data_IF_293367100135
#
_entry.id   IF_293367100135
#
_cell.length_a   1.000
_cell.length_b   1.000
_cell.length_c   1.000
_cell.angle_alpha   90.00
_cell.angle_beta   90.00
_cell.angle_gamma   90.00
#
_symmetry.space_group_name_H-M   'P 1'
#
loop_
_entity.id
_entity.type
_entity.pdbx_description
1 polymer ?
#
# COMPACT_ATOMS: atom_id res chain seq x y z
N UNK A 1 -22.02 -29.93 10.86
CA UNK A 1 -20.91 -29.62 10.07
C UNK A 1 -21.20 -28.47 8.96
N UNK A 2 -19.78 -27.80 9.42
CA UNK A 2 -19.75 -26.47 9.11
C UNK A 2 -19.52 -27.33 7.29
N UNK A 3 -20.26 -26.59 5.83
CA UNK A 3 -19.07 -26.42 4.98
C UNK A 3 -17.83 -26.41 4.89
N UNK A 4 -17.01 -26.95 3.96
CA UNK A 4 -15.70 -26.57 4.09
C UNK A 4 -15.60 -25.63 3.07
N UNK A 5 -14.98 -24.47 3.31
CA UNK A 5 -14.40 -22.91 2.96
C UNK A 5 -14.01 -23.47 1.23
N UNK A 6 -14.69 -22.41 0.54
CA UNK A 6 -14.22 -23.25 -0.88
C UNK A 6 -12.49 -22.39 -0.97
N UNK A 7 -12.40 -22.79 -1.68
CA UNK A 7 -10.91 -22.10 -1.97
C UNK A 7 -10.94 -20.21 -2.01
N UNK A 8 -11.69 -19.75 -2.95
CA UNK A 8 -12.18 -18.43 -3.42
C UNK A 8 -12.58 -18.15 -2.35
N UNK A 9 -13.06 -18.45 -0.85
CA UNK A 9 -13.57 -17.77 0.23
C UNK A 9 -12.64 -17.32 0.94
N UNK A 10 -11.04 -18.04 0.59
CA UNK A 10 -9.99 -17.75 1.59
C UNK A 10 -8.95 -16.81 0.80
N UNK A 11 -9.30 -16.23 -0.49
CA UNK A 11 -7.97 -15.58 -1.24
C UNK A 11 -8.45 -13.91 -0.89
N UNK A 12 -7.42 -13.56 -0.07
CA UNK A 12 -7.60 -12.11 0.39
C UNK A 12 -6.84 -11.16 -1.14
N UNK A 13 -5.94 -11.38 -1.56
CA UNK A 13 -5.47 -10.71 -2.79
C UNK A 13 -5.17 -11.50 -3.99
N UNK A 14 -4.54 -11.03 -4.86
CA UNK A 14 -4.05 -11.72 -5.83
C UNK A 14 -3.10 -10.64 -6.60
N UNK A 15 -1.97 -10.03 -6.46
CA UNK A 15 -1.04 -9.55 -7.02
C UNK A 15 -0.35 -10.29 -9.00
N UNK A 16 0.42 -9.11 -8.89
CA UNK A 16 1.39 -9.62 -10.49
C UNK A 16 1.83 -11.04 -10.36
N UNK A 17 2.72 -11.15 -8.83
CA UNK A 17 4.32 -12.10 -8.82
C UNK A 17 3.51 -12.71 -7.79
N UNK A 18 2.62 -12.79 -6.41
CA UNK A 18 1.90 -13.60 -5.55
C UNK A 18 0.17 -13.54 -5.50
N UNK A 19 0.66 -14.53 -4.18
CA UNK A 19 -1.11 -14.64 -4.11
C UNK A 19 -1.06 -14.14 -2.42
N UNK A 20 -2.16 -13.44 -1.83
CA UNK A 20 -2.58 -13.93 -0.34
C UNK A 20 -3.73 -14.99 -0.14
N UNK A 21 -3.55 -15.50 0.60
CA UNK A 21 -4.24 -16.40 1.06
C UNK A 21 -4.78 -16.23 2.64
N UNK A 22 -5.94 -16.94 3.62
CA UNK A 22 -6.26 -16.94 4.77
C UNK A 22 -5.93 -17.83 5.41
N UNK A 23 -4.87 -17.93 6.60
CA UNK A 23 -4.99 -19.24 6.80
C UNK A 23 -5.63 -19.46 7.88
N UNK A 24 -6.10 -18.42 9.13
CA UNK A 24 -6.94 -18.52 9.83
C UNK A 24 -7.55 -16.62 9.89
N UNK A 25 -8.12 -16.16 10.98
CA UNK A 25 -8.71 -14.77 11.48
C UNK A 25 -7.50 -13.87 11.62
N UNK A 26 -6.58 -14.52 12.06
CA UNK A 26 -4.92 -13.45 12.22
C UNK A 26 -4.20 -13.55 11.07
N UNK A 27 -3.89 -14.77 10.69
CA UNK A 27 -2.78 -14.44 9.67
C UNK A 27 -3.42 -15.13 8.16
N UNK A 28 -2.07 -14.79 7.13
CA UNK A 28 -1.81 -14.94 5.96
C UNK A 28 -0.83 -15.71 5.56
N UNK A 29 -1.07 -16.36 4.23
CA UNK A 29 -0.25 -16.69 3.60
C UNK A 29 0.21 -16.06 2.57
N UNK A 30 1.57 -15.61 2.37
CA UNK A 30 1.66 -15.27 0.77
C UNK A 30 2.75 -16.10 -0.11
N UNK A 31 2.35 -16.25 -1.37
CA UNK A 31 2.82 -17.34 -1.93
C UNK A 31 3.55 -16.57 -3.46
N UNK A 32 4.24 -16.74 -3.59
CA UNK A 32 4.38 -16.63 -5.03
C UNK A 32 3.97 -17.40 -5.92
N UNK A 33 2.83 -16.44 -7.26
CA UNK A 33 2.27 -17.36 -8.40
C UNK A 33 2.72 -18.37 -9.54
N UNK A 34 3.76 -18.52 -9.46
CA UNK A 34 4.65 -19.11 -10.22
C UNK A 34 5.84 -19.46 -9.68
N UNK A 35 7.00 -20.50 -9.88
CA UNK A 35 8.23 -20.87 -9.61
C UNK A 35 8.83 -19.63 -9.51
N UNK A 36 8.95 -19.13 -10.68
CA UNK A 36 9.60 -17.86 -11.43
C UNK A 36 9.87 -16.41 -10.62
N UNK A 37 8.90 -16.42 -9.75
CA UNK A 37 8.76 -15.34 -9.34
C UNK A 37 8.88 -15.57 -7.72
N UNK A 38 9.80 -16.81 -7.05
CA UNK A 38 10.03 -17.29 -5.49
C UNK A 38 11.27 -16.00 -5.12
N UNK A 39 12.13 -15.16 -5.77
CA UNK A 39 12.94 -14.78 -5.58
C UNK A 39 12.14 -13.02 -5.22
N UNK A 40 11.01 -12.50 -5.58
CA UNK A 40 9.96 -11.29 -5.07
C UNK A 40 9.85 -12.06 -4.10
N UNK A 41 9.51 -13.17 -3.63
CA UNK A 41 9.20 -13.33 -1.79
C UNK A 41 10.41 -13.58 -1.40
N UNK A 42 11.53 -14.13 -1.51
CA UNK A 42 12.89 -14.00 -1.03
C UNK A 42 12.85 -12.58 -0.61
N UNK A 43 12.96 -11.71 -1.66
CA UNK A 43 13.52 -10.12 -1.70
C UNK A 43 12.48 -9.68 -0.18
N UNK A 44 11.27 -9.60 -0.39
CA UNK A 44 10.13 -9.33 1.20
C UNK A 44 10.32 -9.53 2.57
N UNK A 45 10.94 -11.00 2.34
CA UNK A 45 11.80 -11.98 3.26
C UNK A 45 13.17 -10.98 4.18
N UNK A 46 13.96 -10.96 3.17
CA UNK A 46 15.31 -10.19 3.43
C UNK A 46 14.94 -8.69 4.39
N UNK A 47 13.45 -8.39 3.29
CA UNK A 47 13.34 -6.75 3.95
C UNK A 47 12.76 -6.95 5.31
N UNK A 48 11.87 -7.77 5.56
CA UNK A 48 11.13 -7.74 6.86
C UNK A 48 12.34 -8.43 8.13
N UNK A 49 13.30 -9.20 7.82
CA UNK A 49 14.52 -9.41 8.25
C UNK A 49 15.47 -8.20 8.92
N UNK A 50 15.17 -7.63 7.93
CA UNK A 50 16.24 -5.73 7.87
C UNK A 50 15.49 -5.14 8.92
N UNK A 51 14.47 -5.03 8.57
CA UNK A 51 13.58 -3.69 9.09
C UNK A 51 12.93 -4.03 10.68
N UNK A 52 12.91 -5.79 10.77
CA UNK A 52 12.53 -6.24 12.04
C UNK A 52 10.29 -5.56 12.03
N UNK A 53 10.37 -5.58 13.34
CA UNK A 53 8.92 -5.36 13.73
C UNK A 53 8.65 -3.68 13.76
N UNK A 54 7.70 -3.40 12.97
CA UNK A 54 7.22 -1.79 13.48
C UNK A 54 5.32 -1.69 12.90
N UNK A 55 5.29 -0.85 14.02
CA UNK A 55 3.44 -0.87 14.13
C UNK A 55 3.02 -0.18 12.50
N UNK A 56 3.27 0.39 12.14
CA UNK A 56 2.76 0.90 10.72
C UNK A 56 3.59 -0.06 9.41
N UNK A 57 3.88 -0.84 9.66
CA UNK A 57 4.31 -1.94 8.81
C UNK A 57 3.36 -3.76 9.06
N UNK A 58 3.32 -4.44 8.21
CA UNK A 58 2.54 -5.61 7.91
C UNK A 58 3.55 -6.52 8.63
N UNK A 59 2.93 -7.39 9.53
CA UNK A 59 3.87 -7.71 10.47
C UNK A 59 4.15 -9.32 10.18
N UNK A 60 5.75 -9.56 9.57
CA UNK A 60 6.09 -10.73 9.04
C UNK A 60 6.24 -11.87 10.52
N UNK A 61 5.70 -13.15 10.63
CA UNK A 61 5.74 -14.21 11.47
C UNK A 61 6.99 -14.96 11.00
N UNK A 62 6.82 -15.59 10.23
CA UNK A 62 7.90 -16.93 9.88
C UNK A 62 7.62 -17.03 8.37
N UNK A 63 9.00 -18.05 7.76
CA UNK A 63 8.77 -18.09 6.17
C UNK A 63 7.67 -19.60 6.67
N UNK A 64 7.19 -19.92 5.52
CA UNK A 64 6.26 -21.64 5.19
C UNK A 64 6.90 -21.86 3.71
N UNK A 65 7.15 -23.01 3.66
CA UNK A 65 7.19 -23.19 2.48
C UNK A 65 8.43 -21.95 1.64
N UNK A 66 7.83 -22.15 0.40
CA UNK A 66 8.27 -20.94 -0.60
C UNK A 66 7.57 -19.30 -0.70
N UNK A 67 6.78 -19.50 0.48
CA UNK A 67 5.83 -18.27 0.76
C UNK A 67 6.24 -17.82 2.18
N UNK A 68 5.60 -16.66 2.33
CA UNK A 68 5.37 -16.27 4.42
C UNK A 68 4.00 -15.81 5.05
N UNK A 69 4.62 -16.33 5.70
CA UNK A 69 3.47 -15.66 6.57
C UNK A 69 3.15 -14.76 7.71
N UNK A 70 2.27 -13.96 7.16
CA UNK A 70 1.83 -12.66 7.70
C UNK A 70 0.85 -12.30 8.58
N UNK A 71 0.90 -11.24 9.77
CA UNK A 71 -1.17 -11.00 10.27
C UNK A 71 -1.53 -10.50 9.26
N UNK A 72 -3.32 -10.96 9.27
CA UNK A 72 -3.87 -10.78 8.50
C UNK A 72 -4.77 -9.70 8.82
N UNK A 73 -4.63 -8.81 7.67
CA UNK A 73 -5.30 -7.44 7.92
C UNK A 73 -6.81 -7.32 7.58
N UNK A 74 -7.61 -6.47 7.05
CA UNK A 74 -9.03 -6.36 7.07
C UNK A 74 -8.64 -5.97 5.25
N UNK A 75 -8.14 -4.82 4.52
CA UNK A 75 -8.32 -4.74 3.19
C UNK A 75 -7.30 -3.78 2.66
N UNK A 76 -7.15 -3.60 1.46
CA UNK A 76 -6.03 -2.40 1.42
C UNK A 76 -7.14 -1.05 1.64
N UNK A 77 -5.90 0.25 1.64
CA UNK A 77 -6.94 1.41 2.01
C UNK A 77 -7.99 1.72 0.71
N UNK A 78 -7.48 2.00 -0.58
CA UNK A 78 -7.71 1.70 -2.10
C UNK A 78 -9.55 0.82 -1.85
N UNK A 79 -9.31 -0.17 -1.72
CA UNK A 79 -10.46 -0.46 -1.83
C UNK A 79 -11.31 0.20 -0.45
N UNK A 80 -11.26 0.64 0.22
CA UNK A 80 -11.78 1.45 1.56
C UNK A 80 -12.16 2.72 0.78
N UNK A 81 -11.34 3.97 0.16
CA UNK A 81 -11.70 4.50 -0.64
C UNK A 81 -12.45 4.85 -1.88
N UNK A 82 -12.77 3.22 -2.67
CA UNK A 82 -13.65 2.78 -3.26
C UNK A 82 -15.10 2.49 -3.19
N UNK A 83 -15.42 1.73 -1.54
CA UNK A 83 -16.39 2.04 -1.82
C UNK A 83 -17.28 2.70 -0.82
N UNK A 84 -16.53 4.01 -0.39
CA UNK A 84 -16.85 5.30 -0.49
C UNK A 84 -17.17 6.46 -1.47
N UNK A 85 -16.49 5.63 -2.56
CA UNK A 85 -16.73 6.57 -3.97
C UNK A 85 -18.28 5.81 -4.30
N UNK A 86 -18.50 4.60 -4.42
CA UNK A 86 -19.48 3.70 -5.17
C UNK A 86 -20.61 4.32 -4.28
N UNK A 87 -20.58 4.17 -2.82
CA UNK A 87 -22.02 4.05 -1.98
C UNK A 87 -22.19 5.81 -1.72
N UNK A 88 -21.41 7.14 -2.94
CA UNK A 88 -21.87 7.84 -2.71
C UNK A 88 -21.43 8.72 -1.02
N UNK A 89 -20.76 8.22 -0.16
CA UNK A 89 -20.70 8.72 1.46
C UNK A 89 -19.71 9.66 1.41
N UNK A 90 -19.64 9.74 2.44
CA UNK A 90 -18.41 11.41 2.76
C UNK A 90 -17.08 11.23 2.61
N UNK A 91 -16.00 11.97 2.47
CA UNK A 91 -14.91 11.96 2.65
C UNK A 91 -14.64 11.58 3.71
N UNK A 92 -13.58 10.66 3.95
CA UNK A 92 -12.68 10.18 5.41
C UNK A 92 -12.81 11.44 6.02
N UNK A 93 -13.32 11.18 7.52
CA UNK A 93 -12.94 12.20 8.70
C UNK A 93 -11.69 12.78 8.51
N UNK A 94 -11.61 13.66 9.19
CA UNK A 94 -10.48 14.92 9.45
C UNK A 94 -9.58 13.98 10.20
N UNK A 95 -9.86 13.06 11.34
CA UNK A 95 -8.70 12.62 12.44
C UNK A 95 -8.27 11.47 11.30
N UNK A 96 -9.08 10.49 10.93
CA UNK A 96 -8.83 9.22 10.12
C UNK A 96 -7.58 10.09 9.04
N UNK A 97 -8.04 10.70 8.05
CA UNK A 97 -6.84 11.25 7.40
C UNK A 97 -5.42 11.48 8.01
N UNK A 98 -5.18 12.27 9.02
CA UNK A 98 -4.32 12.47 9.68
C UNK A 98 -3.55 11.38 10.34
N UNK A 99 -4.52 10.35 10.93
CA UNK A 99 -3.88 9.71 11.47
C UNK A 99 -3.39 8.35 10.76
N UNK A 100 -4.16 7.99 9.36
CA UNK A 100 -3.24 7.31 8.08
C UNK A 100 -1.89 8.41 7.60
N UNK A 101 -2.27 9.75 7.17
CA UNK A 101 -1.27 10.35 7.05
C UNK A 101 0.45 10.12 8.06
N UNK A 102 -0.15 9.96 9.15
CA UNK A 102 1.31 9.87 10.56
C UNK A 102 1.90 8.25 10.47
N UNK A 103 0.81 7.92 10.11
CA UNK A 103 0.93 5.61 10.44
C UNK A 103 1.87 6.01 8.89
N UNK A 104 1.18 6.23 7.75
CA UNK A 104 2.26 5.79 6.49
C UNK A 104 3.70 6.56 6.47
N UNK A 105 3.77 7.93 6.55
CA UNK A 105 4.97 8.51 6.75
C UNK A 105 5.85 8.06 8.05
N UNK A 106 5.54 7.25 9.24
CA UNK A 106 6.57 6.90 9.96
C UNK A 106 6.82 5.06 9.67
N UNK A 107 5.45 4.53 8.43
CA UNK A 107 6.39 3.24 7.90
C UNK A 107 7.34 3.85 7.15
N UNK A 108 7.02 5.07 6.09
CA UNK A 108 8.06 5.20 5.08
C UNK A 108 9.78 5.52 6.11
N UNK A 109 9.99 6.17 6.75
CA UNK A 109 10.49 6.62 7.51
C UNK A 109 11.60 5.89 8.18
N UNK A 110 10.96 4.86 8.58
CA UNK A 110 11.27 3.08 9.67
C UNK A 110 11.92 2.81 8.06
N UNK A 111 11.26 2.29 6.82
CA UNK A 111 12.23 1.73 5.51
C UNK A 111 13.10 2.60 5.23
N UNK A 112 13.01 4.02 4.89
CA UNK A 112 14.02 4.90 4.60
C UNK A 112 15.34 5.03 5.36
N UNK A 113 14.93 4.89 6.49
CA UNK A 113 16.06 4.56 7.84
C UNK A 113 16.93 3.21 7.74
N UNK A 114 16.46 2.37 6.77
CA UNK A 114 17.17 0.78 6.74
C UNK A 114 17.46 0.29 5.43
N UNK A 115 17.63 1.57 3.91
CA UNK A 115 17.89 1.57 3.15
C UNK A 115 17.04 0.92 2.23
N UNK A 116 15.99 0.85 2.52
CA UNK A 116 14.60 0.43 2.03
C UNK A 116 13.63 1.20 1.46
N UNK A 117 13.68 0.87 -0.31
CA UNK A 117 12.68 2.08 -1.15
C UNK A 117 11.81 1.02 -1.50
N UNK A 118 10.48 1.31 -0.96
CA UNK A 118 9.60 -0.16 -1.83
C UNK A 118 8.73 0.56 -3.03
N UNK A 119 9.31 1.30 -3.71
CA UNK A 119 9.01 1.90 -4.98
C UNK A 119 7.18 1.30 -5.51
N UNK A 120 6.99 0.44 -5.45
CA UNK A 120 5.21 0.34 -5.69
C UNK A 120 4.25 0.75 -4.68
N UNK A 121 4.82 2.33 -4.40
CA UNK A 121 3.72 2.58 -3.70
C UNK A 121 2.42 3.66 -3.92
N UNK A 122 1.13 2.97 -2.92
CA UNK A 122 0.02 3.34 -3.54
C UNK A 122 -1.20 3.30 -2.29
N UNK A 123 -2.24 3.20 -2.46
CA UNK A 123 -3.48 3.16 -1.44
C UNK A 123 -3.81 1.55 -1.61
N UNK A 124 -3.69 0.72 -2.79
CA UNK A 124 -3.50 -0.62 -2.59
C UNK A 124 -2.43 -1.15 -1.65
N UNK A 125 -1.44 -1.01 -1.94
CA UNK A 125 -0.19 -1.47 -0.87
C UNK A 125 0.02 -1.04 0.92
N UNK A 126 -1.01 -0.46 0.81
CA UNK A 126 -1.44 0.39 2.26
C UNK A 126 -2.66 -0.59 2.91
N UNK A 127 -2.25 -1.55 3.75
CA UNK A 127 -3.67 -2.42 4.47
C UNK A 127 -3.85 -1.42 5.93
N UNK A 128 -5.75 -1.68 5.53
CA UNK A 128 -6.01 -1.46 7.33
C UNK A 128 -6.49 -2.30 8.14
N UNK A 129 -6.39 -2.28 9.32
CA UNK A 129 -6.35 -3.14 10.23
C UNK A 129 -7.90 -3.19 11.59
N UNK A 130 -8.32 -3.94 12.29
CA UNK A 130 -9.48 -4.02 12.63
C UNK A 130 -10.19 -2.66 13.11
N UNK A 131 -8.85 -1.72 13.61
CA UNK A 131 -8.98 -0.80 14.34
C UNK A 131 -8.82 0.97 13.38
N UNK A 132 -8.56 0.25 11.76
CA UNK A 132 -8.31 1.35 10.75
C UNK A 132 -7.19 1.79 10.95
N UNK A 133 -6.00 1.61 11.52
CA UNK A 133 -4.49 2.03 11.62
C UNK A 133 -4.01 1.58 9.99
N UNK A 134 -3.71 2.48 9.00
CA UNK A 134 -2.85 1.95 8.15
C UNK A 134 -1.60 1.55 8.15
N UNK A 135 -0.96 0.16 7.86
CA UNK A 135 0.01 -0.71 7.54
C UNK A 135 0.62 -0.84 6.25
N UNK A 136 2.16 -0.33 5.86
CA UNK A 136 2.47 -0.91 4.65
C UNK A 136 2.71 -2.36 4.48
N UNK A 137 2.27 -2.74 2.86
CA UNK A 137 2.57 -3.77 2.74
C UNK A 137 3.01 -4.14 1.00
N UNK A 138 3.48 -5.12 1.25
CA UNK A 138 3.89 -5.19 -0.36
C UNK A 138 5.20 -5.12 -0.46
N UNK A 139 6.32 -5.39 -0.15
CA UNK A 139 8.10 -5.37 -0.71
C UNK A 139 8.24 -6.41 -1.18
N UNK A 140 7.58 -7.19 -2.31
CA UNK A 140 8.52 -7.61 -3.48
C UNK A 140 8.59 -6.97 -4.20
N UNK A 141 8.44 -6.07 -4.83
CA UNK A 141 9.06 -5.14 -5.76
C UNK A 141 10.17 -4.43 -5.55
N UNK A 142 10.58 -4.28 -3.79
CA UNK A 142 10.77 -3.13 -3.00
C UNK A 142 12.41 -3.35 -3.23
N UNK A 143 13.29 -2.10 -3.32
CA UNK A 143 14.85 -2.18 -3.51
C UNK A 143 15.79 -2.34 -2.20
N UNK A 144 16.40 -2.98 -1.99
CA UNK A 144 16.91 -3.55 -0.75
C UNK A 144 18.78 -3.54 -1.07
N UNK A 145 19.85 -3.13 -0.89
CA UNK A 145 20.91 -2.81 -1.09
C UNK A 145 20.99 -2.74 -2.53
N UNK A 146 22.20 -3.66 -3.86
CA UNK A 146 22.10 -3.57 -4.95
C UNK A 146 21.34 -4.15 -5.60
N UNK A 147 20.10 -4.56 -5.32
CA UNK A 147 18.65 -5.52 -5.57
C UNK A 147 18.28 -4.93 -7.13
N UNK A 148 17.60 -5.84 -7.76
CA UNK A 148 16.71 -5.27 -8.66
C UNK A 148 15.58 -5.01 -8.36
N UNK A 149 14.92 -3.65 -9.16
CA UNK A 149 13.58 -2.75 -9.38
C UNK A 149 12.84 -4.51 -10.41
N UNK A 150 11.88 -4.83 -10.72
CA UNK A 150 10.68 -5.74 -11.01
C UNK A 150 9.64 -5.06 -11.02
N UNK A 151 9.38 -4.11 -10.57
CA UNK A 151 7.49 -3.89 -10.36
C UNK A 151 7.85 -2.21 -10.92
N UNK A 152 7.56 -1.67 -11.71
CA UNK A 152 7.12 -0.47 -12.25
C UNK A 152 6.09 -0.11 -11.07
N UNK A 153 6.00 1.52 -10.46
CA UNK A 153 5.20 2.36 -9.87
C UNK A 153 3.71 2.46 -10.65
N UNK A 154 2.65 2.91 -10.27
CA UNK A 154 1.88 3.17 -10.57
C UNK A 154 2.24 4.78 -12.00
N UNK A 155 1.46 4.44 -12.79
CA UNK A 155 2.01 6.19 -13.39
C UNK A 155 1.78 7.60 -12.66
N UNK A 156 0.40 7.38 -11.80
CA UNK A 156 0.15 8.70 -10.73
C UNK A 156 1.21 8.54 -9.66
N UNK A 157 1.75 7.90 -9.13
CA UNK A 157 2.83 7.46 -8.32
C UNK A 157 4.28 7.72 -8.97
N UNK A 158 4.36 7.85 -10.38
CA UNK A 158 5.93 8.02 -11.00
C UNK A 158 6.06 9.03 -10.70
N UNK A 159 7.59 9.82 -10.15
CA UNK A 159 7.89 10.79 -9.94
C UNK A 159 8.40 11.15 -11.52
N UNK A 160 8.29 12.34 -12.12
CA UNK A 160 8.69 13.07 -13.44
C UNK A 160 9.93 12.43 -14.33
N UNK A 161 11.05 12.07 -13.17
CA UNK A 161 12.00 12.11 -13.40
C UNK A 161 12.51 10.61 -13.99
N UNK A 162 11.34 9.71 -13.66
CA UNK A 162 11.30 8.32 -13.80
C UNK A 162 10.56 7.74 -14.93
N UNK A 163 9.43 8.47 -15.58
CA UNK A 163 8.62 8.43 -16.90
C UNK A 163 9.18 7.57 -17.84
N UNK A 164 10.08 8.54 -18.37
CA UNK A 164 11.19 8.01 -19.29
C UNK A 164 12.00 7.06 -18.93
N UNK A 165 12.26 6.09 -18.08
CA UNK A 165 13.14 5.14 -17.54
C UNK A 165 13.27 3.66 -18.04
N UNK A 166 12.65 3.67 -19.04
CA UNK A 166 11.64 2.40 -19.75
C UNK A 166 12.98 1.40 -18.99
N UNK A 167 13.92 1.24 -18.86
CA UNK A 167 15.18 -0.08 -18.54
C UNK A 167 15.23 0.23 -16.76
N UNK A 168 14.84 1.35 -16.21
CA UNK A 168 14.25 0.73 -14.77
C UNK A 168 15.87 1.36 -14.01
N UNK A 169 16.74 2.19 -15.02
CA UNK A 169 18.23 2.13 -14.70
C UNK A 169 17.51 3.06 -13.56
N UNK A 170 17.21 4.45 -13.39
CA UNK A 170 17.37 5.03 -12.00
C UNK A 170 16.54 4.39 -10.97
N UNK A 171 18.02 4.25 -10.25
CA UNK A 171 17.28 3.56 -8.42
C UNK A 171 16.22 4.74 -7.89
N UNK A 172 15.26 4.30 -7.30
CA UNK A 172 14.36 4.99 -6.26
C UNK A 172 15.40 6.00 -5.03
N UNK A 173 14.81 7.00 -4.97
CA UNK A 173 15.39 7.62 -3.32
C UNK A 173 14.33 8.00 -2.83
N UNK A 174 14.53 8.66 -1.59
CA UNK A 174 13.47 9.35 -0.38
C UNK A 174 12.81 10.37 -1.36
N UNK A 175 13.63 11.06 -2.28
CA UNK A 175 12.30 11.99 -2.90
C UNK A 175 11.60 11.67 -4.23
N UNK A 176 11.90 10.80 -4.96
CA UNK A 176 11.23 9.61 -5.69
C UNK A 176 10.03 9.13 -5.37
N UNK A 177 10.13 8.12 -3.93
CA UNK A 177 9.23 7.99 -2.73
C UNK A 177 8.08 9.21 -2.29
N UNK A 178 8.96 10.10 -2.09
CA UNK A 178 7.90 11.40 -1.52
C UNK A 178 6.92 11.93 -2.26
N UNK A 179 7.21 11.83 -3.97
CA UNK A 179 6.21 11.96 -4.55
C UNK A 179 5.03 11.18 -4.66
N UNK A 180 5.57 9.87 -4.68
CA UNK A 180 4.51 8.76 -4.60
C UNK A 180 3.88 8.97 -3.23
N UNK A 181 4.08 9.46 -2.14
CA UNK A 181 3.22 9.44 -1.23
C UNK A 181 2.45 10.79 -0.95
N UNK A 182 3.27 11.91 -1.69
CA UNK A 182 1.99 12.79 -1.86
C UNK A 182 0.85 12.33 -2.71
N UNK A 183 0.45 11.55 -3.62
CA UNK A 183 0.10 11.30 -4.70
C UNK A 183 -1.09 9.63 -3.55
N UNK A 184 -0.53 9.68 -2.46
CA UNK A 184 -1.17 8.63 -1.86
C UNK A 184 -2.41 9.48 -0.67
N UNK A 185 -1.41 10.80 -0.58
CA UNK A 185 -1.90 11.84 0.72
C UNK A 185 -3.06 12.30 -0.22
N UNK A 186 -2.81 12.74 -1.41
CA UNK A 186 -4.54 13.44 -1.81
C UNK A 186 -5.68 12.26 -2.45
N UNK A 187 -5.24 10.78 -2.79
CA UNK A 187 -6.11 9.93 -2.85
C UNK A 187 -6.94 9.73 -1.65
N UNK A 188 -6.32 9.59 -0.33
CA UNK A 188 -6.98 9.65 0.77
C UNK A 188 -7.48 10.69 1.06
N UNK A 189 -7.32 11.82 0.70
CA UNK A 189 -8.04 13.15 0.67
C UNK A 189 -9.32 13.29 0.39
N UNK A 190 -9.07 12.84 -1.18
CA UNK A 190 -10.10 13.38 -2.47
C UNK A 190 -10.78 12.22 -2.14
N UNK A 191 -10.12 10.58 -2.22
CA UNK A 191 -11.17 9.79 -2.58
C UNK A 191 -10.71 9.02 -3.82
N UNK A 192 -10.41 10.37 -4.95
CA UNK A 192 -9.59 9.91 -5.98
C UNK A 192 -8.08 10.00 -6.71
N UNK A 193 -7.66 9.28 -7.59
CA UNK A 193 -6.79 9.40 -7.97
C UNK A 193 -6.47 10.90 -7.99
N UNK A 194 -5.16 11.30 -8.69
CA UNK A 194 -4.86 12.42 -9.11
C UNK A 194 -5.40 12.45 -10.51
N UNK A 195 -5.92 13.34 -11.31
CA UNK A 195 -6.16 13.10 -12.70
C UNK A 195 -7.37 12.14 -13.22
N UNK A 196 -8.14 11.37 -11.98
CA UNK A 196 -8.99 10.01 -12.49
C UNK A 196 -9.59 9.86 -13.72
N UNK A 197 -9.83 11.52 -14.62
CA UNK A 197 -10.53 11.27 -15.22
C UNK A 197 -9.59 11.30 -16.54
N UNK A 198 -7.91 11.41 -16.60
CA UNK A 198 -7.43 11.45 -17.60
C UNK A 198 -6.61 9.86 -17.90
N UNK A 199 -6.22 9.47 -19.39
CA UNK A 199 -5.65 8.62 -19.44
C UNK A 199 -3.96 8.78 -18.95
N UNK A 200 -3.03 7.35 -18.40
CA UNK A 200 -2.08 7.68 -18.21
C UNK A 200 -0.92 8.35 -19.31
N UNK A 201 -1.23 8.33 -20.50
CA UNK A 201 -0.18 9.55 -21.11
C UNK A 201 -0.35 10.90 -20.89
N UNK A 202 -1.96 11.04 -20.46
CA UNK A 202 -1.98 12.56 -20.38
C UNK A 202 -1.67 13.09 -19.35
N UNK A 203 -1.56 11.78 -18.37
CA UNK A 203 -1.22 12.14 -16.89
C UNK A 203 0.37 12.47 -16.50
N UNK A 204 0.82 11.39 -17.77
CA UNK A 204 2.65 11.61 -17.94
C UNK A 204 2.93 13.07 -18.52
N UNK A 205 2.52 13.34 -19.17
CA UNK A 205 2.46 15.12 -20.03
C UNK A 205 2.40 16.08 -19.13
N UNK A 206 0.99 15.97 -18.49
CA UNK A 206 1.08 16.74 -17.38
C UNK A 206 1.84 17.07 -16.03
N UNK A 207 2.44 15.98 -15.77
CA UNK A 207 3.59 15.58 -14.80
C UNK A 207 4.74 16.29 -15.32
N UNK A 208 5.05 15.62 -16.35
CA UNK A 208 6.37 16.38 -16.71
C UNK A 208 6.48 17.72 -17.13
N UNK A 209 5.06 18.82 -17.14
CA UNK A 209 5.40 20.08 -17.09
C UNK A 209 5.31 20.79 -16.13
N UNK A 210 5.27 19.65 -14.46
CA UNK A 210 4.92 20.10 -13.68
C UNK A 210 3.75 20.67 -12.91
N UNK A 211 2.92 20.20 -14.10
CA UNK A 211 1.27 20.68 -13.43
C UNK A 211 0.68 19.23 -12.97
N UNK A 212 -0.06 19.69 -11.41
CA UNK A 212 -0.42 18.78 -10.82
C UNK A 212 -2.10 19.19 -10.35
N UNK A 213 -3.33 18.57 -9.55
CA UNK A 213 -3.92 19.13 -9.65
C UNK A 213 -4.08 19.98 -8.56
N UNK A 214 -5.21 20.87 -8.81
CA UNK A 214 -5.35 21.85 -7.40
C UNK A 214 -5.65 21.29 -6.10
N UNK A 215 -4.75 21.59 -4.91
CA UNK A 215 -5.03 21.28 -3.61
C UNK A 215 -5.59 22.25 -2.39
N UNK A 216 -5.25 23.33 -3.22
CA UNK A 216 -5.74 24.62 -2.19
C UNK A 216 -7.15 24.02 -1.46
N UNK A 217 -7.19 24.76 -0.19
CA UNK A 217 -8.03 24.36 0.62
C UNK A 217 -8.24 22.92 1.29
N UNK A 218 -7.12 22.12 0.58
CA UNK A 218 -8.13 20.71 1.40
C UNK A 218 -6.80 20.80 2.52
N UNK A 219 -6.96 19.61 4.09
CA UNK A 219 -6.12 19.75 4.57
C UNK A 219 -4.77 19.44 4.50
N UNK A 220 -4.40 18.15 3.31
CA UNK A 220 -3.35 18.30 3.07
C UNK A 220 -2.10 18.82 2.08
N UNK A 221 -3.16 19.87 1.95
CA UNK A 221 -3.10 20.34 0.53
C UNK A 221 -1.46 20.71 0.45
N UNK A 222 -0.99 21.62 1.37
CA UNK A 222 0.36 22.32 0.98
C UNK A 222 1.36 21.12 1.41
N UNK A 223 1.21 20.20 2.06
CA UNK A 223 2.12 18.92 2.10
C UNK A 223 2.22 18.23 0.74
N UNK A 224 0.94 18.08 0.23
CA UNK A 224 0.82 17.41 -1.00
C UNK A 224 1.95 18.02 -2.57
N UNK A 225 1.44 19.03 -2.03
CA UNK A 225 2.13 20.31 -2.79
C UNK A 225 3.95 20.05 -3.06
N UNK A 226 4.14 20.61 -1.79
CA UNK A 226 5.64 20.51 -1.61
C UNK A 226 6.27 18.73 -1.72
N UNK A 227 5.37 17.83 -2.08
CA UNK A 227 5.79 16.34 -1.79
C UNK A 227 6.05 16.06 -3.26
N UNK A 228 4.80 17.28 -4.34
CA UNK A 228 5.02 16.71 -6.11
C UNK A 228 6.09 17.47 -6.67
N UNK A 229 6.05 18.73 -6.00
CA UNK A 229 7.29 20.14 -6.46
C UNK A 229 8.72 19.56 -5.72
N UNK A 230 9.18 18.79 -5.03
CA UNK A 230 10.52 18.11 -4.54
C UNK A 230 11.02 19.55 -3.78
N UNK A 231 10.06 19.65 -2.60
CA UNK A 231 10.65 21.11 -1.52
C UNK A 231 10.70 19.87 -0.30
N UNK A 232 10.42 18.60 0.08
CA UNK A 232 10.71 17.79 1.17
C UNK A 232 12.42 16.87 0.38
N UNK A 233 13.11 16.66 1.48
CA UNK A 233 14.00 15.80 1.26
C UNK A 233 14.14 14.43 2.11
N UNK A 234 13.04 14.66 2.83
CA UNK A 234 13.16 13.51 3.26
C UNK A 234 11.94 13.19 4.27
N UNK A 235 11.23 12.06 4.57
CA UNK A 235 10.22 11.72 5.25
C UNK A 235 9.92 12.50 7.03
N UNK A 236 11.13 12.71 7.23
CA UNK A 236 11.04 13.81 9.02
C UNK A 236 10.20 14.71 8.41
N UNK A 237 11.24 15.61 7.23
CA UNK A 237 10.38 16.84 6.90
C UNK A 237 9.00 17.13 7.31
N UNK A 238 8.64 15.99 6.45
CA UNK A 238 6.72 15.22 6.08
C UNK A 238 5.77 15.70 7.39
N UNK A 239 6.90 14.88 8.30
CA UNK A 239 6.00 14.51 9.45
C UNK A 239 5.99 15.63 10.66
N UNK A 240 7.22 16.80 10.47
CA UNK A 240 7.04 17.66 10.89
C UNK A 240 6.23 18.95 10.47
N UNK A 241 5.98 19.11 9.15
CA UNK A 241 4.81 20.06 8.56
C UNK A 241 3.65 19.44 9.13
N UNK A 242 3.05 17.85 9.12
CA UNK A 242 1.95 17.53 9.60
C UNK A 242 1.37 17.64 11.07
N UNK A 243 2.86 17.68 11.97
CA UNK A 243 2.67 17.95 13.22
C UNK A 243 2.16 19.71 13.61
N UNK A 244 2.43 20.52 12.32
CA UNK A 244 2.17 21.86 12.76
C UNK A 244 0.82 21.62 12.25
N UNK A 245 0.11 21.17 11.39
CA UNK A 245 -1.68 20.88 11.36
C UNK A 245 -2.24 20.24 12.31
N UNK A 246 -1.59 19.26 13.31
CA UNK A 246 -2.20 18.71 14.34
C UNK A 246 -1.17 18.18 15.08
N UNK A 247 -0.92 19.61 16.39
CA UNK A 247 0.57 19.10 17.01
C UNK A 247 -0.08 18.17 18.07
N UNK A 248 -1.11 17.57 18.11
CA UNK A 248 -1.16 16.61 19.27
C UNK A 248 -1.13 15.11 18.66
N UNK A 249 -1.25 14.74 17.47
CA UNK A 249 -0.80 13.76 16.68
C UNK A 249 0.43 13.34 17.35
N UNK A 250 0.52 12.71 18.82
CA UNK A 250 1.65 12.22 19.30
C UNK A 250 1.76 10.69 18.99
N UNK A 251 2.91 10.16 18.66
CA UNK A 251 3.48 8.61 18.75
C UNK A 251 2.50 7.77 18.70
N UNK A 252 1.63 7.57 17.77
CA UNK A 252 0.96 6.81 16.75
C UNK A 252 0.39 5.20 17.70
N UNK A 253 0.72 5.57 18.80
CA UNK A 253 -0.08 4.79 19.98
C UNK A 253 -0.86 5.51 20.45
N UNK A 254 -2.19 5.02 20.55
CA UNK A 254 -3.66 5.82 21.31
C UNK A 254 -4.36 7.12 21.40
N UNK A 255 -4.49 7.42 19.86
CA UNK A 255 -5.55 8.26 19.81
C UNK A 255 -6.69 6.88 20.41
N UNK A 256 -7.06 6.98 21.44
CA UNK A 256 -8.41 6.98 22.64
C UNK A 256 -9.64 6.91 21.22
N UNK A 257 -10.24 5.50 21.16
CA UNK A 257 -10.98 5.42 20.44
C UNK A 257 -12.68 6.35 21.24
N UNK A 258 -12.46 7.84 20.89
CA UNK A 258 -13.71 8.16 21.17
C UNK A 258 -15.00 7.87 20.21
N UNK A 259 -15.68 7.33 20.90
CA UNK A 259 -17.02 6.88 21.10
C UNK A 259 -16.88 7.24 19.54
N UNK A 260 -17.49 6.01 18.07
CA UNK A 260 -17.85 5.93 17.26
C UNK A 260 -18.38 4.70 16.68
N UNK A 261 -19.31 4.31 17.61
CA UNK A 261 -20.39 2.75 17.86
C UNK A 261 -21.03 3.42 16.52
N UNK A 262 -21.05 2.72 15.35
CA UNK A 262 -21.83 2.94 13.81
C UNK A 262 -21.86 1.29 13.33
N UNK A 263 -23.06 0.72 13.75
CA UNK A 263 -23.27 -0.79 13.57
C UNK A 263 -23.41 -0.58 12.15
N UNK A 264 -22.68 -0.43 10.86
CA UNK A 264 -22.79 -0.84 9.56
C UNK A 264 -23.04 -2.72 9.22
N UNK A 265 -24.25 -2.64 9.04
CA UNK A 265 -24.68 -4.14 8.69
C UNK A 265 -24.23 -4.22 7.12
N UNK A 266 -22.98 -5.50 6.84
CA UNK A 266 -22.40 -5.04 5.84
C UNK A 266 -23.24 -5.96 4.93
N UNK A 267 -23.96 -5.66 3.60
CA UNK A 267 -24.66 -6.45 2.40
C UNK A 267 -23.24 -6.42 1.50
N UNK A 268 -22.81 -7.89 1.60
CA UNK A 268 -21.71 -8.34 0.45
C UNK A 268 -22.21 -8.80 -0.96
N UNK A 269 -22.03 -7.13 -1.41
CA UNK A 269 -21.90 -7.32 -2.84
C UNK A 269 -20.28 -7.88 -3.27
N UNK A 270 -20.73 -8.73 -3.67
CA UNK A 270 -19.17 -9.57 -4.60
C UNK A 270 -19.67 -8.81 -6.23
N UNK A 271 -18.90 -7.68 -6.67
CA UNK A 271 -18.35 -7.22 -7.65
C UNK A 271 -17.33 -7.95 -7.86
N UNK A 272 -17.15 -9.14 -9.08
CA UNK A 272 -16.43 -9.78 -9.63
C UNK A 272 -15.81 -9.42 -10.82
N UNK A 273 -15.02 -9.09 -10.73
CA UNK A 273 -13.74 -8.79 -12.12
C UNK A 273 -12.70 -9.67 -11.90
N UNK A 274 -13.23 -11.16 -12.41
CA UNK A 274 -12.26 -12.00 -12.81
C UNK A 274 -11.49 -11.90 -14.24
N UNK A 275 -10.18 -11.58 -13.88
CA UNK A 275 -8.78 -12.11 -14.65
C UNK A 275 -9.04 -13.43 -14.52
N UNK A 276 -9.62 -14.25 -15.88
CA UNK A 276 -9.52 -15.70 -15.88
C UNK A 276 -8.52 -17.01 -16.46
N UNK A 277 -7.57 -16.72 -15.71
CA UNK A 277 -6.18 -17.25 -16.30
C UNK A 277 -5.40 -17.76 -15.24
N UNK A 278 -5.33 -17.52 -14.20
CA UNK A 278 -4.73 -17.93 -13.15
C UNK A 278 -4.77 -18.75 -12.32
N UNK A 279 -6.06 -18.81 -11.69
CA UNK A 279 -7.30 -19.78 -10.73
C UNK A 279 -6.81 -21.13 -10.57
N UNK A 280 -6.49 -21.72 -12.08
CA UNK A 280 -6.39 -23.07 -12.01
C UNK A 280 -4.55 -23.72 -11.54
N UNK A 281 -3.90 -22.61 -11.70
CA UNK A 281 -2.29 -23.11 -11.46
C UNK A 281 -2.19 -22.74 -10.04
N UNK A 282 -2.86 -21.85 -9.40
CA UNK A 282 -2.50 -21.43 -8.04
C UNK A 282 -3.71 -23.02 -7.18
N UNK A 283 -4.63 -23.01 -7.55
CA UNK A 283 -5.27 -24.47 -7.07
C UNK A 283 -4.26 -25.75 -7.34
N UNK A 284 -4.03 -25.93 -8.20
CA UNK A 284 -2.85 -27.30 -8.29
C UNK A 284 -1.31 -27.01 -7.46
N UNK A 285 -0.91 -26.04 -7.04
CA UNK A 285 0.05 -26.00 -6.04
C UNK A 285 -0.53 -26.20 -4.31
N UNK A 286 -1.76 -25.62 -4.13
CA UNK A 286 -2.16 -25.67 -2.75
C UNK A 286 -2.86 -27.01 -2.93
N UNK A 287 -2.99 -28.06 -3.62
CA UNK A 287 -3.44 -29.29 -3.68
C UNK A 287 -2.10 -30.67 -3.30
N UNK A 288 -1.17 -29.89 -3.54
CA UNK A 288 0.07 -30.70 -3.70
C UNK A 288 1.30 -31.24 -2.14
N UNK A 289 0.31 -31.63 -1.12
CA UNK A 289 1.36 -31.17 0.34
C UNK A 289 2.20 -32.18 0.41
N UNK A 290 3.40 -32.93 -0.87
CA UNK A 290 4.07 -34.07 -0.79
C UNK A 290 5.35 -32.94 -2.00
N UNK A 291 5.95 -32.25 -1.73
CA UNK A 291 7.98 -32.14 -1.44
C UNK A 291 8.37 -31.59 -0.18
N UNK A 292 8.98 -32.70 0.53
CA UNK A 292 10.21 -32.53 1.49
C UNK A 292 10.81 -31.29 1.55
#
# INVERSE_FOLDING_TARGET
MAKPAKFSDKLLGLGMMSAVIALDDHTAHKLPLIPDYHDAVLTEKRIFERIGEHDCIVKYIRPQGNGLILERLRYPLRKHLLDLQEDGGPLPHRDEILKWAMQILRGFQHLHSHSVFQYDIGCHNILLDSNNNAKLSDFSGSLIDDGKIEVAPETRSTHPCLINDWDMSIKPTAKTELFAIGTVLYEMSTIYKPYQDKDDSEVEELFLKGLFPDTTGMLLGNIIQKCWTDKYHDTKEVIEDLLQIEPGLSDGTAVQASKYNRNHTFISGLSTFIFLVSAALVAKQCMNPQVA
#
